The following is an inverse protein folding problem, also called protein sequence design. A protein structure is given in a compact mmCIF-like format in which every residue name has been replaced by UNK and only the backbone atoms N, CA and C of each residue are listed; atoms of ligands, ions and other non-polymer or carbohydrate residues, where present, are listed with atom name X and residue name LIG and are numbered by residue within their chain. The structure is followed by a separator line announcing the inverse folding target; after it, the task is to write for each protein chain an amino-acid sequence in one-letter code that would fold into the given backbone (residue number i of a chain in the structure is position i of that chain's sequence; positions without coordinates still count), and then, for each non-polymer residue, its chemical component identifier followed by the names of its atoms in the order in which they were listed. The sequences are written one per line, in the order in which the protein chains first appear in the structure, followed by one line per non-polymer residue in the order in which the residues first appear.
data_IF_551127450320
#
_entry.id   IF_551127450320
#
_cell.length_a   1.000
_cell.length_b   1.000
_cell.length_c   1.000
_cell.angle_alpha   90.00
_cell.angle_beta   90.00
_cell.angle_gamma   90.00
#
_symmetry.space_group_name_H-M   'P 1'
#
loop_
_entity.id
_entity.type
_entity.pdbx_description
1 polymer ?
#
# COMPACT_ATOMS: atom_id res chain seq x y z
N UNK A 1 -9.03 -2.86 6.80
CA UNK A 1 -9.01 -3.59 5.64
C UNK A 1 -8.72 -4.73 5.49
N UNK A 2 -7.91 -5.34 5.93
CA UNK A 2 -7.99 -6.65 5.27
C UNK A 2 -8.96 -7.86 5.82
N UNK A 3 -10.04 -7.60 7.04
CA UNK A 3 -10.87 -8.36 6.90
C UNK A 3 -11.88 -8.01 6.05
N UNK A 4 -12.20 -6.66 5.55
CA UNK A 4 -13.09 -6.32 4.97
C UNK A 4 -12.97 -7.26 3.55
N UNK A 5 -11.52 -7.18 2.72
CA UNK A 5 -11.32 -7.70 2.06
C UNK A 5 -11.01 -9.37 1.79
N UNK A 6 -11.13 -9.95 3.14
CA UNK A 6 -11.82 -11.35 3.73
C UNK A 6 -13.11 -11.68 3.21
N UNK A 7 -13.83 -11.04 4.13
CA UNK A 7 -15.30 -10.88 4.15
C UNK A 7 -15.86 -10.88 2.75
N UNK A 8 -15.24 -9.60 2.08
CA UNK A 8 -16.18 -9.66 0.43
C UNK A 8 -15.85 -10.81 -0.32
N UNK A 9 -14.80 -12.07 -0.38
CA UNK A 9 -14.68 -12.98 -0.71
C UNK A 9 -15.09 -14.32 -0.32
N UNK A 10 -15.94 -13.77 0.79
CA UNK A 10 -17.15 -14.98 0.44
C UNK A 10 -18.52 -15.06 0.01
N UNK A 11 -18.41 -16.59 -0.75
CA UNK A 11 -19.81 -16.21 -1.77
C UNK A 11 -20.80 -16.56 -1.44
N UNK A 12 -21.14 -16.80 -0.17
CA UNK A 12 -22.61 -16.56 0.59
C UNK A 12 -23.06 -15.24 0.94
N UNK A 13 -22.05 -14.32 0.48
CA UNK A 13 -22.65 -12.75 0.82
C UNK A 13 -23.38 -12.33 -0.08
N UNK A 14 -24.26 -11.83 0.92
CA UNK A 14 -25.56 -11.36 0.07
C UNK A 14 -25.20 -10.19 -1.02
N UNK A 15 -25.77 -9.72 -1.43
CA UNK A 15 -25.53 -8.33 -2.83
C UNK A 15 -25.57 -7.14 -2.34
N UNK A 16 -26.46 -6.98 -0.93
CA UNK A 16 -26.60 -5.44 -0.30
C UNK A 16 -25.34 -5.93 0.24
N UNK A 17 -25.17 -6.94 1.46
CA UNK A 17 -23.83 -6.68 2.31
C UNK A 17 -22.36 -6.27 1.26
N UNK A 18 -22.35 -6.89 0.45
CA UNK A 18 -21.02 -6.89 -0.64
C UNK A 18 -21.23 -5.46 -0.99
N UNK A 19 -21.98 -4.71 -0.92
CA UNK A 19 -21.96 -3.32 -1.86
C UNK A 19 -21.71 -2.54 -0.70
N UNK A 20 -21.96 -2.67 0.68
CA UNK A 20 -21.87 -1.94 1.65
C UNK A 20 -20.76 -1.84 2.36
N UNK A 21 -20.01 -3.58 2.17
CA UNK A 21 -18.54 -3.28 2.73
C UNK A 21 -17.30 -3.46 1.36
N UNK A 22 -17.84 -2.79 0.20
CA UNK A 22 -17.13 -2.95 -1.02
C UNK A 22 -16.97 -0.98 -0.79
N UNK A 23 -17.97 -0.32 -0.31
CA UNK A 23 -17.63 1.24 -0.32
C UNK A 23 -16.84 1.03 1.06
N UNK A 24 -16.99 0.37 2.07
CA UNK A 24 -15.90 0.40 3.09
C UNK A 24 -14.52 0.34 2.86
N UNK A 25 -14.29 -0.82 1.91
CA UNK A 25 -13.20 -1.05 1.35
C UNK A 25 -12.48 0.16 0.26
N UNK A 26 -13.14 0.87 -0.22
CA UNK A 26 -12.75 2.30 -1.10
C UNK A 26 -12.65 3.28 -0.36
N UNK A 27 -13.19 3.81 0.81
CA UNK A 27 -13.44 4.51 1.85
C UNK A 27 -11.71 4.33 2.85
N UNK A 28 -11.94 3.22 3.14
CA UNK A 28 -10.32 2.58 3.85
C UNK A 28 -9.08 2.83 2.68
N UNK A 29 -8.64 2.63 1.60
CA UNK A 29 -8.16 2.29 0.45
C UNK A 29 -7.88 4.31 0.22
N UNK A 30 -9.07 5.46 0.16
CA UNK A 30 -8.78 6.76 -0.12
C UNK A 30 -7.94 7.06 1.23
N UNK A 31 -8.24 6.96 2.73
CA UNK A 31 -7.87 7.02 3.69
C UNK A 31 -6.55 6.87 3.62
N UNK A 32 -5.60 5.45 3.14
CA UNK A 32 -4.63 4.85 2.98
C UNK A 32 -3.70 5.83 1.52
N UNK A 33 -4.56 6.46 1.22
CA UNK A 33 -3.53 7.31 0.20
C UNK A 33 -3.44 8.75 0.85
N UNK A 34 -4.80 9.27 1.02
CA UNK A 34 -4.58 10.46 1.54
C UNK A 34 -3.64 10.59 3.02
N UNK A 35 -3.11 9.62 3.62
CA UNK A 35 -2.17 9.12 4.56
C UNK A 35 -0.82 9.28 3.85
N UNK A 36 -0.71 8.47 2.69
CA UNK A 36 1.05 7.88 2.07
C UNK A 36 1.12 9.93 1.52
N UNK A 37 0.22 10.73 0.52
CA UNK A 37 0.07 11.90 0.13
C UNK A 37 0.62 13.10 1.52
N UNK A 38 0.04 12.63 2.43
CA UNK A 38 0.82 13.74 3.64
C UNK A 38 1.63 13.32 3.84
N UNK A 39 2.03 12.15 4.07
CA UNK A 39 3.93 11.46 4.60
C UNK A 39 4.84 12.11 3.54
N UNK A 40 4.37 11.92 2.10
CA UNK A 40 4.89 12.57 0.92
C UNK A 40 5.22 14.53 1.21
N UNK A 41 4.15 15.27 1.31
CA UNK A 41 4.27 16.37 1.52
C UNK A 41 5.06 16.66 2.76
N UNK A 42 5.57 15.78 4.23
CA UNK A 42 6.30 15.90 5.30
C UNK A 42 7.83 15.95 4.61
N UNK A 43 8.07 14.59 3.34
CA UNK A 43 9.30 14.30 2.61
C UNK A 43 9.86 15.98 2.03
N UNK A 44 8.95 16.17 0.86
CA UNK A 44 8.85 17.41 0.02
C UNK A 44 9.09 18.60 0.90
N UNK A 45 8.57 18.58 2.27
CA UNK A 45 9.17 20.27 3.04
C UNK A 45 10.70 19.66 3.47
N UNK A 46 10.86 18.86 3.92
CA UNK A 46 12.10 18.48 4.50
C UNK A 46 13.26 18.11 3.65
N UNK A 47 13.13 17.81 2.44
CA UNK A 47 14.01 17.62 1.68
C UNK A 47 14.00 19.06 0.95
N UNK A 48 12.96 20.50 0.62
CA UNK A 48 12.93 21.52 -0.24
C UNK A 48 14.62 21.89 -0.43
N UNK A 49 15.47 21.88 0.49
CA UNK A 49 16.94 22.84 0.72
C UNK A 49 17.62 22.02 -0.06
N UNK A 50 18.14 20.78 -0.26
CA UNK A 50 19.04 19.83 -0.63
C UNK A 50 18.99 20.33 -2.02
N UNK A 51 20.30 20.58 -2.05
CA UNK A 51 21.13 20.95 -3.85
C UNK A 51 21.66 19.32 -4.06
N UNK A 52 20.76 19.49 -5.55
CA UNK A 52 20.89 18.34 -6.13
C UNK A 52 22.53 18.03 -6.52
N UNK A 53 22.94 16.67 -6.62
CA UNK A 53 24.43 16.28 -7.49
C UNK A 53 23.58 16.28 -8.66
N UNK A 54 24.81 16.85 -10.04
CA UNK A 54 24.54 17.01 -11.59
C UNK A 54 24.47 15.80 -11.98
N UNK A 55 24.13 14.67 -11.49
CA UNK A 55 23.75 13.26 -12.16
C UNK A 55 22.37 12.37 -10.95
N UNK A 56 22.34 13.36 -10.27
CA UNK A 56 20.81 13.18 -9.67
C UNK A 56 20.04 12.34 -10.64
N UNK A 57 18.99 11.23 -9.59
CA UNK A 57 18.50 10.23 -10.74
C UNK A 57 16.85 10.50 -9.76
N UNK A 58 15.97 10.30 -10.66
CA UNK A 58 14.50 9.58 -9.92
C UNK A 58 14.04 8.34 -9.58
N UNK A 59 13.08 8.44 -8.86
CA UNK A 59 12.67 7.24 -8.38
C UNK A 59 11.64 6.43 -8.70
N UNK A 60 11.24 5.34 -9.09
CA UNK A 60 9.80 4.84 -9.47
C UNK A 60 9.11 4.88 -8.39
N UNK A 61 9.37 5.40 -7.08
CA UNK A 61 7.77 5.80 -6.01
C UNK A 61 8.43 6.19 -4.95
N UNK A 62 8.05 7.45 -4.22
CA UNK A 62 8.18 7.76 -3.13
C UNK A 62 8.73 7.57 -1.51
N UNK A 63 9.14 7.77 -0.84
CA UNK A 63 9.38 6.98 0.53
C UNK A 63 8.28 6.57 1.10
N UNK A 64 7.02 7.84 0.84
CA UNK A 64 6.04 7.64 1.47
C UNK A 64 5.21 5.89 0.67
N UNK A 65 5.43 5.80 -0.19
CA UNK A 65 4.28 5.05 -0.98
C UNK A 65 5.67 3.36 -0.90
N UNK A 66 7.02 3.64 -0.77
CA UNK A 66 7.75 2.64 -0.27
C UNK A 66 7.32 1.88 1.76
N UNK A 67 7.15 2.90 2.09
CA UNK A 67 6.30 2.97 3.78
C UNK A 67 5.25 2.55 3.36
N UNK A 68 4.12 2.77 2.51
CA UNK A 68 2.54 1.88 2.51
C UNK A 68 3.18 0.35 1.92
N UNK A 69 4.03 0.23 1.13
CA UNK A 69 4.43 -1.24 0.55
C UNK A 69 4.74 -1.81 1.43
N UNK A 70 5.73 -1.64 2.95
CA UNK A 70 6.39 -1.95 3.89
C UNK A 70 5.21 -2.49 4.88
N UNK A 71 4.21 -1.42 4.84
CA UNK A 71 3.32 -1.98 6.19
C UNK A 71 2.00 -3.08 5.52
N UNK A 72 1.70 -2.87 4.04
CA UNK A 72 1.03 -4.23 3.37
C UNK A 72 2.09 -5.53 4.04
N UNK A 73 3.22 -5.57 3.66
CA UNK A 73 4.11 -6.64 3.94
C UNK A 73 3.90 -7.21 5.51
N UNK A 74 4.26 -6.36 6.19
CA UNK A 74 4.14 -6.53 7.60
C UNK A 74 2.75 -7.09 8.08
N UNK A 75 1.49 -6.79 7.82
CA UNK A 75 0.09 -7.26 7.73
C UNK A 75 0.71 -8.70 6.93
N UNK A 76 1.10 -9.19 5.67
CA UNK A 76 1.21 -10.49 5.25
C UNK A 76 2.01 -11.06 5.75
N UNK A 77 3.08 -10.73 6.72
CA UNK A 77 3.76 -11.86 7.53
C UNK A 77 3.17 -12.14 8.91
N UNK A 78 2.15 -11.06 9.55
CA UNK A 78 1.67 -11.35 10.46
C UNK A 78 0.42 -12.13 10.36
N UNK A 79 -0.54 -12.45 9.31
CA UNK A 79 -1.43 -13.46 9.04
C UNK A 79 -0.69 -15.06 8.72
N UNK A 80 0.62 -14.41 7.27
CA UNK A 80 1.23 -15.76 7.71
C UNK A 80 1.73 -16.60 8.87
N UNK A 81 2.14 -15.91 9.55
CA UNK A 81 2.25 -16.75 11.23
C UNK A 81 1.72 -17.21 11.63
N UNK A 82 0.78 -16.54 11.59
CA UNK A 82 -0.71 -17.09 12.07
C UNK A 82 -0.83 -18.71 11.40
N UNK A 83 -0.94 -18.54 10.25
CA UNK A 83 -1.34 -19.67 9.24
C UNK A 83 -0.33 -20.63 9.56
N UNK A 84 0.77 -20.47 9.30
CA UNK A 84 1.85 -21.57 9.76
C UNK A 84 1.88 -22.14 11.33
N UNK A 85 1.23 -21.10 12.31
CA UNK A 85 0.94 -21.56 13.55
C UNK A 85 -0.66 -22.42 13.91
N UNK A 86 -1.81 -22.63 13.19
CA UNK A 86 -2.49 -23.03 12.80
C UNK A 86 -2.72 -24.35 12.89
N UNK A 87 -3.22 -24.79 14.44
CA UNK A 87 -3.46 -26.12 14.89
C UNK A 87 -4.10 -27.07 14.24
N UNK A 88 -5.39 -26.56 13.35
CA UNK A 88 -6.27 -27.41 13.15
C UNK A 88 -6.16 -27.19 11.42
N UNK A 89 -4.59 -26.86 10.81
CA UNK A 89 -4.04 -27.19 9.43
C UNK A 89 -3.86 -28.21 9.52
N UNK A 90 -3.19 -28.78 8.04
CA UNK A 90 -2.41 -30.00 8.12
C UNK A 90 -1.03 -29.47 8.40
N UNK A 91 -0.22 -30.71 8.53
CA UNK A 91 1.70 -30.40 8.97
C UNK A 91 2.05 -29.88 7.30
N UNK A 92 1.39 -30.03 6.45
CA UNK A 92 2.19 -29.67 5.12
C UNK A 92 1.98 -28.26 4.95
N UNK A 93 0.48 -28.01 4.86
CA UNK A 93 -0.01 -26.55 5.09
C UNK A 93 0.78 -25.41 5.84
N UNK A 94 0.86 -25.91 7.11
CA UNK A 94 2.08 -25.38 7.89
C UNK A 94 3.61 -25.30 7.29
N UNK A 95 3.93 -26.13 7.35
CA UNK A 95 5.40 -26.62 6.26
C UNK A 95 5.74 -25.45 5.85
N UNK A 96 4.37 -25.28 4.54
CA UNK A 96 4.37 -24.29 3.28
C UNK A 96 3.94 -22.79 3.64
N UNK A 97 3.57 -22.46 4.70
CA UNK A 97 3.52 -21.27 5.24
C UNK A 97 4.39 -20.99 6.00
N UNK A 98 4.81 -21.48 6.53
CA UNK A 98 6.47 -21.73 7.62
C UNK A 98 7.19 -20.65 6.09
N UNK A 99 7.69 -21.67 5.24
CA UNK A 99 8.76 -21.64 4.53
C UNK A 99 8.44 -20.37 3.35
N UNK A 100 6.94 -19.55 3.09
CA UNK A 100 6.72 -18.55 2.83
C UNK A 100 6.96 -17.41 3.94
N UNK A 101 6.76 -17.59 5.10
CA UNK A 101 7.23 -16.33 6.34
C UNK A 101 8.70 -16.59 6.21
N UNK A 102 9.98 -16.96 5.64
CA UNK A 102 11.27 -17.16 5.64
C UNK A 102 11.02 -16.09 4.46
N UNK A 103 10.68 -16.15 3.48
CA UNK A 103 10.78 -15.02 2.56
C UNK A 103 10.07 -14.00 2.92
N UNK A 104 9.20 -13.95 3.26
CA UNK A 104 8.57 -13.00 3.64
C UNK A 104 9.58 -12.06 4.74
N UNK A 105 9.86 -12.44 5.68
CA UNK A 105 10.97 -11.77 6.05
C UNK A 105 12.16 -11.04 6.01
N UNK A 106 12.82 -11.89 4.92
CA UNK A 106 13.56 -11.89 4.19
C UNK A 106 13.39 -10.52 3.07
N UNK A 107 12.20 -10.16 2.45
CA UNK A 107 11.61 -9.00 1.53
C UNK A 107 11.35 -8.39 2.69
N UNK A 108 11.42 -8.19 4.12
CA UNK A 108 11.01 -6.82 4.92
C UNK A 108 12.37 -6.00 5.03
N UNK A 109 13.39 -6.97 5.32
CA UNK A 109 14.62 -6.27 5.59
C UNK A 109 15.41 -6.00 4.06
N UNK A 110 14.73 -6.53 3.50
CA UNK A 110 15.43 -5.89 2.21
C UNK A 110 14.88 -4.40 1.93
N UNK A 111 13.45 -4.48 2.29
CA UNK A 111 12.93 -4.01 1.59
C UNK A 111 13.20 -2.22 3.04
N UNK A 112 13.17 -2.91 4.13
CA UNK A 112 13.67 -1.57 5.13
C UNK A 112 15.05 -1.06 4.65
N UNK A 113 16.09 -1.58 4.46
CA UNK A 113 17.08 -1.20 3.99
C UNK A 113 17.14 -0.48 2.56
N UNK A 114 16.34 -0.94 1.71
CA UNK A 114 15.81 -0.24 0.64
C UNK A 114 15.44 1.49 0.88
N UNK A 115 14.53 1.47 1.74
CA UNK A 115 13.82 2.78 1.78
C UNK A 115 14.77 4.00 2.70
N UNK A 116 15.78 2.96 3.82
CA UNK A 116 16.97 3.75 4.75
C UNK A 116 17.67 4.55 3.04
N UNK A 117 18.20 3.32 2.28
CA UNK A 117 19.42 4.54 1.21
C UNK A 117 18.26 5.31 0.21
N UNK A 118 17.32 4.94 0.07
CA UNK A 118 16.43 5.91 -0.59
C UNK A 118 16.21 7.42 0.39
N UNK A 119 15.87 7.06 1.31
CA UNK A 119 16.11 8.88 2.06
C UNK A 119 17.02 9.11 2.22
N UNK A 120 18.54 8.91 2.33
CA UNK A 120 19.62 8.76 2.44
C UNK A 120 20.03 9.23 1.19
N UNK A 121 20.04 8.53 -0.03
CA UNK A 121 20.13 9.34 -1.26
C UNK A 121 19.54 10.79 -1.78
N UNK A 122 18.01 10.99 -1.33
CA UNK A 122 17.44 12.20 -1.54
C UNK A 122 18.01 13.16 -0.34
N UNK A 123 18.24 12.73 0.75
CA UNK A 123 19.05 13.32 1.67
C UNK A 123 20.47 14.31 1.22
N UNK A 124 20.98 13.66 0.47
CA UNK A 124 22.18 13.68 0.21
C UNK A 124 22.52 14.15 -1.44
N UNK A 125 21.47 14.21 -1.99
CA UNK A 125 21.06 15.31 -3.32
C UNK A 125 20.95 14.30 -4.62
N UNK A 126 21.50 12.63 -4.35
CA UNK A 126 21.68 11.71 -5.50
C UNK A 126 20.45 11.20 -5.94
N UNK A 127 19.36 11.48 -5.46
CA UNK A 127 17.84 11.08 -5.79
C UNK A 127 16.80 12.71 -5.72
N UNK A 128 16.17 12.56 -6.70
CA UNK A 128 15.49 13.56 -6.62
C UNK A 128 14.26 13.31 -5.67
N UNK A 129 13.65 14.11 -4.54
CA UNK A 129 12.49 13.97 -4.20
C UNK A 129 11.34 14.63 -5.07
N UNK A 130 10.56 13.79 -6.07
CA UNK A 130 9.82 13.84 -6.71
C UNK A 130 8.28 13.60 -6.72
N UNK A 131 7.10 13.90 -6.32
CA UNK A 131 5.87 12.95 -6.24
C UNK A 131 4.76 13.74 -7.20
N UNK A 132 4.38 12.38 -7.65
CA UNK A 132 2.85 12.66 -8.28
C UNK A 132 1.97 12.15 -7.32
N UNK A 133 0.55 13.20 -7.39
CA UNK A 133 -0.87 12.93 -6.90
C UNK A 133 -1.31 11.69 -7.54
N UNK A 134 -2.01 11.01 -6.58
CA UNK A 134 -3.03 10.53 -7.63
C UNK A 134 -4.12 10.75 -7.83
N UNK A 135 -4.41 11.02 -9.07
CA UNK A 135 -5.66 11.55 -9.86
C UNK A 135 -6.93 10.45 -9.93
N UNK A 136 -7.22 9.95 -8.87
CA UNK A 136 -8.22 9.01 -8.86
C UNK A 136 -9.24 9.30 -9.84
N UNK A 137 -9.99 8.59 -10.54
CA UNK A 137 -11.09 8.96 -11.99
C UNK A 137 -12.34 8.43 -11.34
N UNK A 138 -12.59 7.06 -11.12
CA UNK A 138 -13.76 6.19 -10.79
C UNK A 138 -14.68 6.31 -9.95
N UNK A 139 -14.25 7.49 -8.70
CA UNK A 139 -14.49 7.33 -7.78
C UNK A 139 -15.22 9.02 -7.46
N UNK A 140 -14.78 10.12 -8.62
CA UNK A 140 -15.23 11.27 -9.12
C UNK A 140 -16.15 11.45 -9.54
N UNK A 141 -17.25 12.00 -9.45
CA UNK A 141 -18.92 12.23 -9.88
C UNK A 141 -18.89 12.93 -11.25
N UNK A 142 -17.75 13.92 -11.72
CA UNK A 142 -17.51 14.33 -13.04
C UNK A 142 -16.67 13.59 -13.63
N UNK A 143 -15.76 12.69 -13.30
CA UNK A 143 -15.28 11.91 -14.32
C UNK A 143 -15.55 10.47 -14.09
N UNK A 144 -16.55 9.90 -14.09
CA UNK A 144 -16.67 8.85 -13.91
C UNK A 144 -18.26 8.56 -14.74
N UNK A 145 -18.57 8.24 -15.81
CA UNK A 145 -19.95 8.45 -17.03
C UNK A 145 -20.69 7.48 -16.47
N UNK A 146 -20.45 6.55 -15.70
CA UNK A 146 -21.57 6.33 -14.95
C UNK A 146 -22.30 6.76 -13.63
N UNK A 147 -21.65 7.94 -13.01
CA UNK A 147 -21.77 8.64 -12.12
C UNK A 147 -22.62 9.79 -12.82
N UNK A 148 -21.60 10.71 -13.78
CA UNK A 148 -22.21 11.22 -14.12
C UNK A 148 -23.70 11.65 -15.17
N UNK A 149 -24.13 10.55 -15.99
CA UNK A 149 -24.89 10.10 -16.47
C UNK A 149 -26.13 9.73 -15.66
N UNK A 150 -26.08 9.80 -14.34
CA UNK A 150 -27.14 8.90 -13.57
C UNK A 150 -27.76 10.84 -12.80
N UNK A 151 -26.55 11.81 -13.01
CA UNK A 151 -26.84 13.03 -12.32
C UNK A 151 -28.06 13.76 -13.55
N UNK A 152 -28.38 13.49 -14.56
CA UNK A 152 -28.90 13.90 -15.62
C UNK A 152 -30.63 13.67 -16.05
N UNK A 153 -30.76 12.47 -15.31
CA UNK A 153 -32.15 12.29 -14.86
C UNK A 153 -33.19 12.53 -13.70
#
# INVERSE_FOLDING_TARGET
QWHYEDVIRDDGIKPKEALILKRKIDHSNQKRTNLVEAIDDYFIRKFKKIILKKNATINTESPAWAIDRLSILVLKIYHMAEESGRITATKDHRKKCSQKLLILNEQKSDLCLAIDQLIKDISEGRKIMKVYRQMKMYNDEDLNPILYKKNKD
#
